data_IF_713714967278
#
_entry.id   IF_713714967278
#
_cell.length_a   1.000
_cell.length_b   1.000
_cell.length_c   1.000
_cell.angle_alpha   90.00
_cell.angle_beta   90.00
_cell.angle_gamma   90.00
#
_symmetry.space_group_name_H-M   'P 1'
#
loop_
_entity.id
_entity.type
_entity.pdbx_description
1 polymer ?
#
# COMPACT_ATOMS: atom_id res chain seq x y z
N UNK A 1 4.58 -0.89 38.80
CA UNK A 1 3.80 -0.55 38.15
C UNK A 1 4.59 0.15 37.37
N UNK A 2 4.51 0.17 35.60
CA UNK A 2 5.03 1.67 34.35
C UNK A 2 4.33 3.05 35.36
N UNK A 3 5.35 3.63 35.54
CA UNK A 3 5.04 4.95 35.92
C UNK A 3 3.78 5.75 35.04
N UNK A 4 3.01 6.66 35.36
CA UNK A 4 1.75 7.18 34.32
C UNK A 4 2.82 7.84 33.17
N UNK A 5 3.36 8.81 33.35
CA UNK A 5 4.00 9.34 31.91
C UNK A 5 4.64 8.44 31.19
N UNK A 6 5.32 7.56 31.58
CA UNK A 6 5.54 6.31 30.44
C UNK A 6 4.89 5.83 29.65
N UNK A 7 3.83 5.58 30.56
CA UNK A 7 2.80 4.59 29.69
C UNK A 7 2.33 5.90 28.99
N UNK A 8 1.82 6.94 29.63
CA UNK A 8 0.79 8.12 28.10
C UNK A 8 2.12 8.38 27.08
N UNK A 9 3.07 8.30 27.41
CA UNK A 9 3.87 8.79 26.37
C UNK A 9 4.35 7.65 25.39
N UNK A 10 3.86 6.35 25.55
CA UNK A 10 4.09 5.34 24.86
C UNK A 10 2.80 4.70 24.30
N UNK A 11 1.88 5.22 24.74
CA UNK A 11 0.39 5.43 24.02
C UNK A 11 0.04 6.20 23.25
N UNK A 12 0.58 7.62 23.08
CA UNK A 12 0.15 8.83 22.14
C UNK A 12 1.20 8.09 21.08
N UNK A 13 2.57 7.52 21.05
CA UNK A 13 3.16 6.68 20.08
C UNK A 13 2.44 5.77 19.32
N UNK A 14 2.34 5.41 20.03
CA UNK A 14 1.55 4.08 19.68
C UNK A 14 0.10 4.37 19.05
N UNK A 15 -0.67 5.33 19.25
CA UNK A 15 -1.77 5.97 18.33
C UNK A 15 -1.29 6.52 17.23
N UNK A 16 0.14 6.84 17.39
CA UNK A 16 0.34 8.03 15.85
C UNK A 16 0.56 6.89 14.98
N UNK A 17 1.64 5.80 15.31
CA UNK A 17 1.46 4.32 14.12
C UNK A 17 0.62 3.59 13.82
N UNK A 18 -1.02 3.84 14.74
CA UNK A 18 -1.64 3.51 14.58
C UNK A 18 -2.92 4.10 13.50
N UNK A 19 -2.90 5.50 13.57
CA UNK A 19 -3.41 6.06 12.37
C UNK A 19 -2.39 6.02 11.41
N UNK A 20 -1.26 6.29 11.21
CA UNK A 20 -0.32 6.30 10.12
C UNK A 20 -0.65 4.90 9.13
N UNK A 21 -0.68 3.67 9.87
CA UNK A 21 -0.74 2.32 9.63
C UNK A 21 -1.83 1.94 8.85
N UNK A 22 -3.17 2.66 9.70
CA UNK A 22 -4.51 2.35 8.65
C UNK A 22 -4.46 2.35 7.52
N UNK A 23 -5.28 1.25 7.07
CA UNK A 23 -5.59 0.29 5.80
C UNK A 23 -6.35 2.12 4.66
N UNK A 24 -7.06 2.77 5.47
CA UNK A 24 -7.59 4.06 5.29
C UNK A 24 -7.08 5.83 6.47
N UNK A 25 -6.56 6.06 5.23
CA UNK A 25 -6.43 7.56 5.44
C UNK A 25 -7.20 8.64 6.07
N UNK A 26 -7.73 9.14 6.94
CA UNK A 26 -8.34 10.09 7.40
C UNK A 26 -7.47 11.85 7.03
N UNK A 27 -7.21 12.50 6.16
CA UNK A 27 -6.38 13.65 5.86
C UNK A 27 -6.73 14.72 7.36
N UNK A 28 -7.94 14.74 7.69
CA UNK A 28 -7.97 15.71 8.94
C UNK A 28 -7.42 15.23 10.23
N UNK A 29 -7.36 13.96 10.48
CA UNK A 29 -6.22 13.53 11.60
C UNK A 29 -4.94 13.23 11.66
N UNK A 30 -4.90 13.10 9.69
CA UNK A 30 -3.26 12.90 9.71
C UNK A 30 -2.49 14.91 9.60
N UNK A 31 -3.07 15.59 9.82
CA UNK A 31 -3.06 16.70 9.57
C UNK A 31 -2.86 17.10 11.74
N UNK A 32 -3.90 17.05 12.54
CA UNK A 32 -3.96 17.32 13.39
C UNK A 32 -2.46 16.29 13.98
N UNK A 33 -2.16 15.09 13.72
CA UNK A 33 -1.05 14.27 13.83
C UNK A 33 0.24 15.15 13.38
N UNK A 34 0.66 15.77 12.21
CA UNK A 34 1.58 16.96 12.17
C UNK A 34 1.94 17.98 13.32
N UNK A 35 1.13 18.40 13.64
CA UNK A 35 0.92 19.33 14.41
C UNK A 35 1.00 18.62 16.10
N UNK A 36 0.82 17.87 16.37
CA UNK A 36 0.89 16.93 17.52
C UNK A 36 2.41 16.32 17.57
N UNK A 37 2.92 15.70 16.47
CA UNK A 37 3.71 14.99 16.47
C UNK A 37 4.98 15.16 17.21
N UNK A 38 5.60 16.19 17.14
CA UNK A 38 6.50 17.00 18.02
C UNK A 38 6.51 16.82 18.98
N UNK A 39 5.30 17.34 20.21
CA UNK A 39 5.34 16.81 21.42
C UNK A 39 5.03 15.47 21.59
N UNK A 40 4.53 14.63 20.80
CA UNK A 40 5.00 13.15 21.42
C UNK A 40 6.11 12.54 21.07
N UNK A 41 7.07 13.11 20.21
CA UNK A 41 8.33 12.77 20.13
C UNK A 41 8.92 13.51 21.48
N UNK A 42 8.99 14.83 22.07
CA UNK A 42 9.55 14.89 23.10
C UNK A 42 9.18 14.59 24.20
N UNK A 43 7.70 14.36 24.43
CA UNK A 43 6.97 12.93 25.19
C UNK A 43 8.03 11.72 25.38
N UNK A 44 8.41 11.18 24.44
CA UNK A 44 9.14 9.81 24.05
C UNK A 44 10.67 10.14 24.94
N UNK A 45 10.62 11.44 23.94
CA UNK A 45 12.15 11.64 24.42
C UNK A 45 12.78 12.13 26.04
N UNK A 46 12.05 11.72 27.03
CA UNK A 46 11.87 12.33 28.77
C UNK A 46 11.40 10.91 28.97
N UNK A 47 11.36 10.08 28.37
CA UNK A 47 11.20 8.38 28.93
C UNK A 47 12.50 7.58 28.57
N UNK A 48 13.06 7.97 27.54
CA UNK A 48 13.78 6.79 27.39
C UNK A 48 15.42 8.07 26.93
N UNK A 49 16.42 7.16 27.28
CA UNK A 49 17.67 7.83 27.20
C UNK A 49 17.83 8.30 26.43
N UNK A 50 18.63 9.69 26.36
CA UNK A 50 19.26 10.24 24.47
C UNK A 50 20.03 9.39 24.02
N UNK A 51 20.62 8.65 24.29
CA UNK A 51 21.41 7.70 23.64
C UNK A 51 20.47 6.46 23.10
N UNK A 52 19.44 6.30 23.05
CA UNK A 52 18.13 5.79 21.78
C UNK A 52 17.95 6.31 20.70
N UNK A 53 17.80 7.90 20.87
CA UNK A 53 17.60 8.35 20.03
C UNK A 53 18.83 9.18 18.92
N UNK A 54 18.42 8.47 18.09
CA UNK A 54 19.58 8.80 16.82
C UNK A 54 18.64 9.37 16.00
N UNK A 55 19.35 9.48 14.63
CA UNK A 55 18.34 10.46 13.43
C UNK A 55 17.59 9.37 12.96
N UNK A 56 16.98 8.53 13.48
CA UNK A 56 16.09 7.21 12.66
C UNK A 56 14.82 8.08 13.78
N UNK A 57 15.18 7.69 14.98
CA UNK A 57 13.72 7.88 15.85
C UNK A 57 13.11 9.45 15.68
N UNK A 58 13.68 10.35 15.12
CA UNK A 58 13.53 12.01 14.36
C UNK A 58 12.66 11.58 13.06
N UNK A 59 13.07 10.29 12.39
CA UNK A 59 11.97 10.09 10.98
C UNK A 59 10.42 10.28 11.58
N UNK A 60 10.10 9.79 12.79
CA UNK A 60 8.70 9.77 13.64
C UNK A 60 8.45 11.25 12.93
N UNK A 61 8.98 12.28 13.15
CA UNK A 61 8.54 13.77 12.70
C UNK A 61 7.65 13.80 11.33
N UNK A 62 8.86 12.88 10.46
CA UNK A 62 8.36 13.39 8.67
C UNK A 62 7.16 12.42 8.64
N UNK A 63 6.89 11.19 9.35
CA UNK A 63 6.36 10.36 8.77
C UNK A 63 4.41 10.92 8.62
N UNK A 64 3.54 11.42 9.30
CA UNK A 64 2.67 11.77 8.87
C UNK A 64 2.66 13.25 7.59
N UNK A 65 3.22 14.19 7.86
CA UNK A 65 3.59 14.67 6.17
C UNK A 65 3.67 14.02 5.17
N UNK A 66 4.41 12.85 5.21
CA UNK A 66 4.58 11.90 4.10
C UNK A 66 3.04 11.13 3.93
N UNK A 67 2.74 10.60 4.84
CA UNK A 67 1.50 9.57 4.60
C UNK A 67 0.75 10.81 4.18
N UNK A 68 0.46 12.42 4.58
CA UNK A 68 -0.59 12.86 3.81
C UNK A 68 -0.26 13.21 2.29
N UNK A 69 0.76 12.76 1.82
CA UNK A 69 1.35 13.01 0.85
C UNK A 69 1.44 12.14 -0.24
N UNK A 70 2.04 10.83 0.25
CA UNK A 70 2.04 9.82 0.11
C UNK A 70 0.87 8.99 -0.16
N UNK A 71 0.05 9.55 0.48
CA UNK A 71 -1.52 8.45 1.03
C UNK A 71 -1.13 7.36 1.66
N UNK A 72 -2.31 6.27 1.85
CA UNK A 72 -2.02 4.96 2.75
C UNK A 72 -0.69 4.25 2.48
N UNK A 73 -0.47 3.88 4.13
CA UNK A 73 0.82 3.12 4.09
C UNK A 73 1.09 1.89 2.93
N UNK A 74 0.18 1.48 2.45
CA UNK A 74 0.28 0.43 1.84
C UNK A 74 0.57 0.15 0.49
N UNK A 75 0.48 1.58 -0.29
CA UNK A 75 1.35 1.83 -1.21
C UNK A 75 2.85 2.42 -1.50
N UNK A 76 2.95 3.03 0.62
CA UNK A 76 4.09 3.86 0.48
C UNK A 76 4.89 3.01 1.11
N UNK A 77 4.98 1.95 1.09
CA UNK A 77 5.69 0.83 1.82
C UNK A 77 6.24 0.00 0.19
N UNK A 78 7.49 -0.83 0.63
CA UNK A 78 8.05 -1.72 -0.49
C UNK A 78 7.63 -2.84 -0.94
N UNK A 79 6.22 -3.09 0.23
CA UNK A 79 5.75 -4.38 -0.27
C UNK A 79 4.80 -4.61 -1.23
N UNK A 80 4.15 -3.72 -1.70
CA UNK A 80 3.52 -3.88 -2.89
C UNK A 80 4.55 -4.25 -4.01
N UNK A 81 5.51 -3.35 -4.20
CA UNK A 81 6.58 -3.61 -5.13
C UNK A 81 7.31 -5.12 -5.03
N UNK A 82 7.71 -5.21 -4.10
CA UNK A 82 8.25 -6.76 -3.76
C UNK A 82 7.27 -7.98 -4.35
N UNK A 83 5.71 -7.94 -3.93
CA UNK A 83 4.86 -8.73 -4.43
C UNK A 83 4.80 -8.61 -5.76
N UNK A 84 4.72 -7.48 -6.61
CA UNK A 84 4.63 -7.14 -7.72
C UNK A 84 5.66 -8.03 -8.65
N UNK A 85 7.08 -7.68 -8.30
CA UNK A 85 8.39 -8.76 -8.13
C UNK A 85 8.40 -9.66 -8.36
N UNK A 86 7.72 -10.33 -7.65
CA UNK A 86 7.80 -12.13 -6.80
C UNK A 86 6.81 -12.51 -8.06
N UNK A 87 5.44 -11.75 -8.66
CA UNK A 87 4.67 -12.37 -9.14
C UNK A 87 5.38 -12.28 -11.13
N UNK A 88 6.37 -11.50 -11.19
CA UNK A 88 6.95 -11.53 -12.49
C UNK A 88 8.03 -12.42 -12.51
N UNK A 89 8.81 -12.56 -11.14
CA UNK A 89 9.67 -13.67 -11.12
C UNK A 89 8.91 -15.16 -11.41
N UNK A 90 7.59 -15.19 -11.53
CA UNK A 90 7.28 -16.44 -11.55
C UNK A 90 6.80 -16.89 -12.85
N UNK A 91 6.33 -15.50 -13.83
CA UNK A 91 6.68 -15.48 -15.39
C UNK A 91 7.78 -15.78 -16.21
N UNK A 92 9.01 -15.79 -15.24
CA UNK A 92 10.34 -16.22 -15.63
C UNK A 92 10.96 -18.03 -15.51
N UNK A 93 10.55 -18.58 -16.72
CA UNK A 93 10.59 -19.56 -16.89
C UNK A 93 12.06 -20.66 -17.14
N UNK A 94 12.64 -18.98 -18.23
CA UNK A 94 13.81 -19.46 -18.72
C UNK A 94 14.94 -18.06 -18.86
N UNK A 95 16.14 -18.27 -18.02
CA UNK A 95 16.23 -16.97 -17.52
C UNK A 95 17.50 -16.36 -18.87
N UNK A 96 17.15 -17.11 -19.92
CA UNK A 96 17.98 -16.56 -21.13
C UNK A 96 17.52 -15.61 -21.62
N UNK A 97 16.29 -15.24 -21.70
CA UNK A 97 15.20 -14.39 -21.69
C UNK A 97 14.47 -14.03 -21.11
N UNK A 98 14.16 -13.31 -19.76
CA UNK A 98 13.41 -13.02 -19.15
C UNK A 98 12.55 -12.29 -19.32
N UNK A 99 12.87 -10.74 -19.99
CA UNK A 99 12.03 -9.73 -20.54
C UNK A 99 10.96 -10.23 -21.59
N UNK A 100 11.75 -10.95 -22.63
CA UNK A 100 10.63 -11.83 -23.62
C UNK A 100 9.25 -12.74 -22.89
N UNK A 101 9.96 -13.21 -21.83
CA UNK A 101 8.75 -14.38 -21.12
C UNK A 101 7.94 -13.40 -20.18
N UNK A 102 8.78 -12.78 -19.64
CA UNK A 102 7.57 -11.46 -18.79
C UNK A 102 6.48 -11.33 -19.98
N UNK A 103 6.58 -10.44 -21.21
CA UNK A 103 6.02 -9.95 -22.18
C UNK A 103 5.47 -10.87 -22.49
N UNK A 104 5.47 -11.93 -22.76
CA UNK A 104 4.83 -13.51 -23.30
C UNK A 104 3.43 -13.63 -22.48
N UNK A 105 4.24 -13.74 -21.31
CA UNK A 105 2.87 -14.43 -20.12
C UNK A 105 2.06 -13.45 -19.77
N UNK A 106 2.10 -11.86 -19.76
CA UNK A 106 1.73 -10.56 -19.38
C UNK A 106 0.73 -10.73 -20.90
N UNK A 107 0.63 -10.62 -21.97
CA UNK A 107 0.14 -11.02 -23.70
C UNK A 107 -1.36 -12.09 -23.04
N UNK A 108 -0.47 -12.79 -22.93
CA UNK A 108 -1.80 -14.32 -22.26
C UNK A 108 -2.51 -13.80 -21.26
N UNK A 109 -2.18 -13.22 -19.93
CA UNK A 109 -2.88 -13.01 -18.83
C UNK A 109 -3.51 -11.74 -19.11
N UNK A 110 -3.33 -10.58 -20.00
CA UNK A 110 -4.44 -9.69 -20.42
C UNK A 110 -5.25 -10.29 -21.62
N UNK A 111 -5.35 -11.44 -22.59
CA UNK A 111 -6.33 -11.91 -23.12
C UNK A 111 -7.29 -13.03 -22.36
N UNK A 112 -6.74 -13.25 -21.20
CA UNK A 112 -7.88 -14.25 -20.21
C UNK A 112 -8.44 -13.23 -19.61
N UNK A 113 -7.51 -12.06 -19.16
CA UNK A 113 -8.74 -11.28 -18.29
C UNK A 113 -10.17 -10.61 -19.37
N UNK A 114 -9.19 -10.02 -20.43
CA UNK A 114 -10.33 -9.81 -21.60
C UNK A 114 -11.51 -11.06 -21.83
N UNK A 115 -10.79 -12.05 -22.30
CA UNK A 115 -12.09 -12.68 -22.93
C UNK A 115 -13.29 -13.51 -21.05
N UNK A 116 -12.70 -13.21 -20.01
CA UNK A 116 -12.78 -13.10 -19.19
C UNK A 116 -14.53 -12.46 -19.08
N UNK A 117 -14.36 -11.63 -20.07
CA UNK A 117 -15.76 -10.46 -19.86
C UNK A 117 -16.72 -11.31 -20.69
N UNK A 118 -17.30 -12.09 -21.28
CA UNK A 118 -17.67 -12.80 -22.69
C UNK A 118 -18.41 -13.97 -21.67
N UNK A 119 -17.59 -14.20 -20.75
CA UNK A 119 -18.10 -15.62 -20.17
C UNK A 119 -19.43 -14.93 -18.92
N UNK A 120 -20.37 -16.20 -18.80
CA UNK A 120 -21.87 -16.11 -18.08
C UNK A 120 -20.65 -16.10 -16.55
N UNK A 121 -21.36 -15.32 -15.41
CA UNK A 121 -20.98 -15.25 -14.19
C UNK A 121 -20.51 -16.34 -13.63
N UNK A 122 -20.92 -17.40 -13.79
CA UNK A 122 -20.85 -18.36 -12.82
C UNK A 122 -19.22 -19.29 -13.34
N UNK A 123 -19.31 -19.19 -14.46
CA UNK A 123 -17.49 -19.82 -15.19
C UNK A 123 -16.89 -19.04 -13.93
N UNK A 124 -16.02 -20.25 -13.58
CA UNK A 124 -14.89 -19.46 -12.96
C UNK A 124 -13.47 -19.27 -13.81
N UNK A 125 -12.88 -17.83 -13.67
CA UNK A 125 -12.11 -16.77 -14.02
C UNK A 125 -11.52 -16.57 -13.04
N UNK A 126 -10.06 -16.14 -13.85
CA UNK A 126 -8.85 -15.85 -12.86
C UNK A 126 -9.24 -14.23 -12.07
N UNK A 127 -9.88 -13.54 -13.08
CA UNK A 127 -10.56 -12.42 -12.62
C UNK A 127 -11.50 -12.61 -11.50
N UNK A 128 -12.45 -13.36 -11.51
CA UNK A 128 -13.27 -13.58 -10.10
C UNK A 128 -12.75 -14.10 -9.01
N UNK A 129 -11.35 -14.89 -9.04
CA UNK A 129 -10.91 -15.34 -8.27
C UNK A 129 -10.10 -13.85 -7.10
N UNK A 130 -10.74 -13.82 -6.37
CA UNK A 130 -9.86 -13.18 -5.34
C UNK A 130 -8.69 -13.32 -4.68
N UNK A 131 -7.30 -12.53 -4.63
CA UNK A 131 -6.41 -13.29 -4.04
C UNK A 131 -6.21 -13.05 -2.39
N UNK A 132 -5.71 -14.18 -1.97
CA UNK A 132 -5.71 -14.19 -0.80
C UNK A 132 -4.80 -13.45 -0.03
N UNK A 133 -5.40 -12.23 0.43
CA UNK A 133 -5.05 -11.12 0.80
C UNK A 133 -4.96 -9.72 0.01
N UNK A 134 -5.61 -9.77 -0.74
CA UNK A 134 -6.06 -8.41 -1.13
C UNK A 134 -7.13 -7.67 -0.83
N UNK A 135 -6.97 -6.83 0.55
CA UNK A 135 -8.16 -5.82 0.64
C UNK A 135 -8.69 -5.06 -0.40
N UNK A 136 -8.25 -5.06 -1.44
CA UNK A 136 -8.93 -4.39 -2.89
C UNK A 136 -10.35 -5.02 -3.03
N UNK A 137 -11.05 -4.01 -2.60
CA UNK A 137 -12.56 -4.45 -3.11
C UNK A 137 -12.59 -2.89 -3.34
N UNK A 138 -12.25 -3.16 -4.87
CA UNK A 138 -12.56 -2.60 -6.07
C UNK A 138 -14.26 -3.05 -6.22
N UNK A 139 -14.89 -2.38 -5.59
CA UNK A 139 -16.54 -2.46 -5.03
C UNK A 139 -16.72 -2.41 -7.03
N UNK A 140 -17.67 -3.98 -7.36
CA UNK A 140 -18.37 -3.62 -8.78
C UNK A 140 -18.89 -2.86 -9.12
N UNK A 141 -18.20 -1.86 -9.67
CA UNK A 141 -19.39 -0.72 -10.01
C UNK A 141 -20.26 -1.63 -11.67
N UNK A 142 -20.89 -1.39 -11.83
CA UNK A 142 -21.55 -1.62 -13.04
C UNK A 142 -21.25 -0.70 -13.80
N UNK A 143 -20.10 -0.92 -14.95
CA UNK A 143 -19.74 0.36 -15.81
C UNK A 143 -19.77 -0.34 -17.15
N UNK A 144 -20.94 0.50 -18.21
CA UNK A 144 -20.50 0.03 -19.16
C UNK A 144 -19.64 -1.16 -20.67
N UNK A 145 -20.38 -1.96 -21.17
CA UNK A 145 -19.48 -2.89 -22.45
C UNK A 145 -18.71 -2.03 -22.98
N UNK A 146 -18.11 -0.61 -22.92
CA UNK A 146 -17.18 -0.26 -24.19
C UNK A 146 -15.51 -0.44 -23.80
N UNK A 147 -14.88 -1.17 -24.69
CA UNK A 147 -13.36 -1.74 -24.74
C UNK A 147 -12.83 -0.82 -24.22
N UNK A 148 -12.96 0.87 -24.22
CA UNK A 148 -12.46 1.81 -24.42
C UNK A 148 -12.49 2.73 -22.72
N UNK A 149 -13.38 1.65 -21.68
CA UNK A 149 -13.38 2.53 -20.53
C UNK A 149 -13.27 2.35 -19.45
N UNK A 150 -12.52 0.66 -19.70
CA UNK A 150 -11.86 -0.05 -18.50
C UNK A 150 -10.73 0.73 -18.35
N UNK A 151 -10.64 0.38 -16.60
CA UNK A 151 -9.29 0.40 -15.88
C UNK A 151 -9.16 -0.58 -15.64
N UNK A 152 -7.18 -0.69 -16.49
CA UNK A 152 -6.13 -2.37 -16.21
C UNK A 152 -6.38 -3.12 -15.25
N UNK A 153 -5.37 -3.73 -15.41
CA UNK A 153 -4.81 -4.49 -13.63
C UNK A 153 -4.89 -3.43 -12.73
N UNK A 154 -4.99 -3.33 -11.33
CA UNK A 154 -4.90 -2.53 -10.32
C UNK A 154 -2.95 -2.64 -10.03
N UNK A 155 -2.18 -2.88 -10.61
CA UNK A 155 -0.58 -2.76 -10.50
C UNK A 155 -0.19 -1.78 -11.56
N UNK A 156 -0.49 -0.67 -12.76
CA UNK A 156 -0.08 0.10 -13.36
C UNK A 156 -1.25 1.16 -13.63
N UNK A 157 -1.10 1.74 -12.94
CA UNK A 157 -1.77 3.90 -13.04
C UNK A 157 -0.64 3.87 -13.12
N UNK A 158 0.45 4.15 -14.22
CA UNK A 158 1.63 4.76 -14.16
C UNK A 158 0.79 6.19 -14.87
N UNK A 159 0.89 7.06 -14.46
CA UNK A 159 1.22 8.48 -14.88
C UNK A 159 1.86 8.27 -16.47
N UNK A 160 1.21 8.42 -16.96
CA UNK A 160 2.03 9.22 -18.49
C UNK A 160 1.48 10.96 -18.29
N UNK A 161 2.82 11.10 -17.61
CA UNK A 161 2.93 12.41 -17.85
C UNK A 161 3.56 12.69 -19.47
N UNK A 162 3.02 13.80 -19.84
CA UNK A 162 2.68 13.69 -21.37
C UNK A 162 3.78 13.14 -22.80
#
# INVERSE_FOLDING_TARGET
MVPEHVWSALTEASLLFQVLCSTTLDIRKVQELEDSVVVIMCNLEKVFPLAFFDSMEHLILHMPYEARVGGPVQYSWMYPFERFLRELKKKVKNKAHVEALIVEAYVVEEIVWFTSHYFESHVASKRRQASRNDDLTCKHESISRDIFNHPGPVGFQIELFD
#
